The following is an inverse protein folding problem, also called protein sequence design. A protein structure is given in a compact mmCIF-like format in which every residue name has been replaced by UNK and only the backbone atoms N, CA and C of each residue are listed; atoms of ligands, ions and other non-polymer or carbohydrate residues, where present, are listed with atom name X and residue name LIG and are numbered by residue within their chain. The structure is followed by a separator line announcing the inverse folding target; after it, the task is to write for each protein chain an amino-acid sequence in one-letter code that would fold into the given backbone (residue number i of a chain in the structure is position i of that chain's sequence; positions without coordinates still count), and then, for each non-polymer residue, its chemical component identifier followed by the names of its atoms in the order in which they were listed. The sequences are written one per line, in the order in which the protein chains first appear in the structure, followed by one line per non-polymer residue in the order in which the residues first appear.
data_IF_823597016268
#
_entry.id   IF_823597016268
#
_cell.length_a   1.000
_cell.length_b   1.000
_cell.length_c   1.000
_cell.angle_alpha   90.00
_cell.angle_beta   90.00
_cell.angle_gamma   90.00
#
_symmetry.space_group_name_H-M   'P 1'
#
loop_
_entity.id
_entity.type
_entity.pdbx_description
1 polymer ?
#
# COMPACT_ATOMS: atom_id res chain seq x y z
N UNK A 1 -19.87 2.95 14.47
CA UNK A 1 -18.98 3.30 13.11
C UNK A 1 -18.58 2.15 12.47
N UNK A 2 -19.91 1.43 11.81
CA UNK A 2 -20.09 0.80 10.95
C UNK A 2 -19.14 0.87 9.65
N UNK A 3 -19.37 1.84 9.10
CA UNK A 3 -18.79 2.60 7.69
C UNK A 3 -17.18 2.49 7.85
N UNK A 4 -16.79 3.01 8.84
CA UNK A 4 -15.40 3.11 8.92
C UNK A 4 -14.52 1.32 9.40
N UNK A 5 -15.57 0.61 10.08
CA UNK A 5 -15.16 -0.55 10.38
C UNK A 5 -14.81 -1.35 8.55
N UNK A 6 -15.82 -1.14 7.92
CA UNK A 6 -15.99 -1.69 6.98
C UNK A 6 -14.82 -1.03 5.63
N UNK A 7 -14.68 0.14 5.68
CA UNK A 7 -13.24 0.79 4.88
C UNK A 7 -12.07 0.46 5.77
N UNK A 8 -12.19 0.39 6.61
CA UNK A 8 -10.66 -0.62 7.23
C UNK A 8 -10.21 -1.75 6.73
N UNK A 9 -11.35 -2.69 6.91
CA UNK A 9 -11.47 -3.86 6.81
C UNK A 9 -10.98 -3.72 5.00
N UNK A 10 -11.79 -2.93 3.99
CA UNK A 10 -11.58 -3.93 2.44
C UNK A 10 -10.36 -2.70 2.21
N UNK A 11 -9.58 -1.93 2.93
CA UNK A 11 -8.66 -0.98 2.58
C UNK A 11 -7.01 -1.82 2.91
N UNK A 12 -7.38 -2.45 4.41
CA UNK A 12 -6.64 -4.00 4.50
C UNK A 12 -6.08 -5.15 3.62
N UNK A 13 -7.23 -5.29 2.73
CA UNK A 13 -6.77 -6.25 1.62
C UNK A 13 -6.21 -5.56 0.60
N UNK A 14 -6.79 -4.67 0.11
CA UNK A 14 -5.66 -3.70 -0.74
C UNK A 14 -4.24 -3.68 -0.73
N UNK A 15 -4.42 -3.09 0.64
CA UNK A 15 -2.76 -2.90 1.27
C UNK A 15 -1.44 -4.06 1.37
N UNK A 16 -2.54 -5.35 2.14
CA UNK A 16 -1.71 -6.45 2.18
C UNK A 16 -1.56 -6.88 0.76
N UNK A 17 -2.18 -7.26 -0.35
CA UNK A 17 -2.26 -7.93 -1.53
C UNK A 17 -1.10 -6.69 -2.43
N UNK A 18 -1.23 -5.66 -2.28
CA UNK A 18 -0.26 -4.55 -2.90
C UNK A 18 1.31 -4.79 -2.58
N UNK A 19 1.09 -4.61 -0.88
CA UNK A 19 2.59 -4.88 -0.41
C UNK A 19 3.10 -6.29 -0.49
N UNK A 20 2.40 -7.51 -0.65
CA UNK A 20 2.94 -8.99 -1.56
C UNK A 20 3.49 -8.55 -2.85
N UNK A 21 3.09 -7.89 -3.52
CA UNK A 21 3.26 -7.40 -5.06
C UNK A 21 4.81 -6.41 -4.89
N UNK A 22 4.59 -5.65 -4.14
CA UNK A 22 5.35 -4.92 -4.58
C UNK A 22 6.79 -5.25 -3.46
N UNK A 23 6.60 -6.22 -2.53
CA UNK A 23 8.06 -6.43 -2.29
C UNK A 23 8.86 -7.89 -2.71
N UNK A 24 7.32 -8.60 -3.56
CA UNK A 24 8.09 -9.87 -4.27
C UNK A 24 9.19 -8.56 -5.53
N UNK A 25 8.57 -7.59 -6.35
CA UNK A 25 9.18 -7.44 -7.61
C UNK A 25 10.09 -6.09 -6.98
N UNK A 26 10.17 -5.62 -5.76
CA UNK A 26 11.07 -4.17 -5.56
C UNK A 26 12.78 -4.72 -6.18
N UNK A 27 13.19 -6.13 -5.35
CA UNK A 27 14.60 -6.82 -5.02
C UNK A 27 14.45 -6.86 -6.90
N UNK A 28 14.15 -7.28 -7.89
CA UNK A 28 13.98 -7.48 -9.36
C UNK A 28 14.24 -6.24 -9.71
N UNK A 29 13.56 -5.36 -9.89
CA UNK A 29 13.86 -4.04 -9.99
C UNK A 29 15.11 -3.47 -9.68
N UNK A 30 15.18 -3.10 -8.24
CA UNK A 30 16.39 -2.60 -7.87
C UNK A 30 17.68 -3.61 -8.27
N UNK A 31 17.86 -4.54 -8.25
CA UNK A 31 18.83 -5.57 -8.70
C UNK A 31 18.97 -5.05 -11.14
N UNK A 32 17.94 -4.83 -11.69
CA UNK A 32 17.82 -4.54 -12.83
C UNK A 32 18.55 -3.25 -13.16
N UNK A 33 18.42 -2.28 -11.89
CA UNK A 33 18.71 -0.66 -12.03
C UNK A 33 20.50 -0.50 -11.34
N UNK A 34 21.26 -1.72 -10.58
CA UNK A 34 22.51 -1.45 -10.26
C UNK A 34 22.32 -1.42 -8.95
N UNK A 35 21.49 -1.32 -8.17
CA UNK A 35 20.99 -1.58 -6.62
C UNK A 35 22.04 -2.98 -5.94
N UNK A 36 22.11 -2.66 -4.91
CA UNK A 36 21.76 -3.88 -4.01
C UNK A 36 20.98 -4.15 -3.43
N UNK A 37 19.91 -4.90 -3.69
CA UNK A 37 19.00 -5.66 -3.27
C UNK A 37 18.87 -5.61 -1.64
N UNK A 38 20.00 -6.07 -0.95
CA UNK A 38 19.74 -6.71 -0.06
C UNK A 38 19.66 -5.26 1.31
N UNK A 39 20.54 -4.38 0.92
CA UNK A 39 20.36 -3.03 1.55
C UNK A 39 19.31 -2.61 1.47
N UNK A 40 19.31 -2.35 0.71
CA UNK A 40 18.00 -0.91 0.02
C UNK A 40 16.58 -1.25 -0.07
N UNK A 41 16.39 -2.91 -0.47
CA UNK A 41 15.08 -3.32 -0.48
C UNK A 41 14.15 -2.79 1.22
N UNK A 42 14.70 -3.16 2.07
CA UNK A 42 13.65 -3.10 2.87
C UNK A 42 13.10 -1.47 3.42
N UNK A 43 14.44 -0.33 3.74
CA UNK A 43 13.67 0.76 3.45
C UNK A 43 12.86 1.16 2.26
N UNK A 44 13.06 0.80 1.09
CA UNK A 44 12.29 1.33 0.27
C UNK A 44 10.84 0.74 -0.23
N UNK A 45 10.59 -0.81 0.32
CA UNK A 45 9.06 -1.59 0.37
C UNK A 45 8.65 -0.26 1.01
N UNK A 46 9.16 -0.51 2.53
CA UNK A 46 8.17 0.54 3.81
C UNK A 46 8.08 1.94 2.78
N UNK A 47 8.78 2.58 2.81
CA UNK A 47 8.47 4.02 1.63
C UNK A 47 7.28 3.74 0.66
N UNK A 48 7.42 2.94 -0.12
CA UNK A 48 6.48 2.87 -1.07
C UNK A 48 5.05 2.18 -0.34
N UNK A 49 4.68 1.19 0.49
CA UNK A 49 3.93 0.67 0.67
C UNK A 49 3.16 1.54 1.79
N UNK A 50 3.70 2.27 2.27
CA UNK A 50 3.16 3.98 3.32
C UNK A 50 2.51 4.83 2.15
N UNK A 51 3.40 5.42 0.81
CA UNK A 51 2.74 6.48 0.47
C UNK A 51 1.78 5.90 -0.70
N UNK A 52 1.46 4.39 -0.74
CA UNK A 52 0.65 3.91 -2.02
C UNK A 52 -0.45 2.96 -0.86
N UNK A 53 -0.16 2.81 -0.16
CA UNK A 53 -1.24 2.40 1.37
C UNK A 53 -1.63 3.11 1.61
N UNK A 54 -1.45 4.44 1.90
CA UNK A 54 -2.76 6.23 2.00
C UNK A 54 -3.21 6.03 0.66
N UNK A 55 -2.78 6.13 -0.31
CA UNK A 55 -3.14 6.57 -1.31
C UNK A 55 -5.00 5.17 -1.46
N UNK A 56 -4.69 4.10 -1.52
CA UNK A 56 -5.46 2.95 -1.33
C UNK A 56 -6.37 3.20 -0.53
N UNK A 57 -5.74 3.85 0.94
CA UNK A 57 -7.02 4.02 2.37
C UNK A 57 -8.14 5.00 2.07
N UNK A 58 -7.56 6.32 1.26
CA UNK A 58 -8.11 7.45 1.11
C UNK A 58 -9.18 6.97 -0.39
N UNK A 59 -8.72 6.26 -1.24
CA UNK A 59 -9.39 6.05 -2.53
C UNK A 59 -10.45 5.07 -2.14
N UNK A 60 -10.55 3.71 -0.78
CA UNK A 60 -11.71 3.19 -0.30
C UNK A 60 -12.54 4.12 0.47
N UNK A 61 -11.83 4.50 1.22
CA UNK A 61 -12.27 5.59 1.75
C UNK A 61 -13.49 6.58 1.16
N UNK A 62 -12.86 7.22 -0.04
CA UNK A 62 -13.85 8.33 -0.94
C UNK A 62 -14.76 7.60 -1.39
N UNK A 63 -14.81 6.55 -1.61
CA UNK A 63 -15.84 5.52 -2.03
C UNK A 63 -16.74 5.10 -1.22
N UNK A 64 -16.34 4.86 -0.05
CA UNK A 64 -17.26 4.21 0.57
C UNK A 64 -18.21 5.50 1.86
N UNK A 65 -17.49 6.44 2.03
CA UNK A 65 -17.73 7.99 3.10
C UNK A 65 -18.25 8.58 2.49
N UNK A 66 -18.26 8.63 0.72
CA UNK A 66 -18.93 9.95 0.27
C UNK A 66 -20.16 9.78 0.35
N UNK A 67 -20.35 11.49 0.82
CA UNK A 67 -21.78 11.85 1.18
C UNK A 67 -21.73 11.89 2.90
N UNK A 68 -21.13 10.88 3.81
CA UNK A 68 -21.55 10.84 5.19
C UNK A 68 -20.21 11.76 6.04
N UNK A 69 -19.04 11.92 5.38
CA UNK A 69 -17.98 12.18 6.24
C UNK A 69 -17.24 13.32 5.19
N UNK A 70 -17.05 13.52 4.14
CA UNK A 70 -16.51 13.56 3.04
C UNK A 70 -17.25 14.61 2.06
#
# INVERSE_FOLDING_TARGET
YPLVAATVALSLVGVVLWGSVVGSMLPFLLRRLGFDPAASSAPFVATLVDVTGIVIYFTVAYHILRGTLL
#
